data_IF_699279184465
#
_entry.id   IF_699279184465
#
_cell.length_a   1.000
_cell.length_b   1.000
_cell.length_c   1.000
_cell.angle_alpha   90.00
_cell.angle_beta   90.00
_cell.angle_gamma   90.00
#
_symmetry.space_group_name_H-M   'P 1'
#
loop_
_entity.id
_entity.type
_entity.pdbx_description
1 polymer ?
#
# COMPACT_ATOMS: atom_id res chain seq x y z
N UNK A 1 11.71 5.66 3.30
CA UNK A 1 11.59 4.69 4.32
C UNK A 1 12.00 5.39 5.83
N UNK A 2 12.50 6.38 6.03
CA UNK A 2 12.83 6.81 7.12
C UNK A 2 11.42 7.47 7.99
N UNK A 3 10.64 8.34 7.11
CA UNK A 3 9.03 8.36 7.07
C UNK A 3 8.38 7.65 7.87
N UNK A 4 8.28 6.23 7.13
CA UNK A 4 7.38 4.67 7.44
C UNK A 4 7.92 4.60 9.13
N UNK A 5 9.32 4.67 9.15
CA UNK A 5 9.92 4.25 10.38
C UNK A 5 9.30 5.07 11.53
N UNK A 6 9.07 6.47 11.34
CA UNK A 6 8.60 7.10 12.73
C UNK A 6 7.05 7.48 12.22
N UNK A 7 6.23 6.53 11.44
CA UNK A 7 4.67 6.64 11.69
C UNK A 7 4.42 5.38 12.23
N UNK A 8 3.81 5.54 13.58
CA UNK A 8 3.51 4.39 14.39
C UNK A 8 1.94 4.01 13.53
N UNK A 9 1.32 4.93 12.63
CA UNK A 9 0.19 4.14 12.22
C UNK A 9 0.44 3.22 10.47
N UNK A 10 1.36 3.05 10.43
CA UNK A 10 1.87 2.29 9.03
C UNK A 10 3.24 0.93 9.76
N UNK A 11 2.81 0.00 8.63
CA UNK A 11 4.15 -1.04 9.14
C UNK A 11 5.08 -0.80 8.04
N UNK A 12 6.11 -0.86 8.40
CA UNK A 12 7.49 -1.11 7.64
C UNK A 12 7.63 -2.16 7.24
N UNK A 13 7.67 -2.81 5.46
CA UNK A 13 7.73 -4.39 4.95
C UNK A 13 9.47 -4.39 5.20
N UNK A 14 9.77 -5.75 5.51
CA UNK A 14 11.38 -6.23 6.03
C UNK A 14 11.52 -6.96 4.66
N UNK A 15 12.06 -6.18 3.99
CA UNK A 15 13.23 -6.36 3.23
C UNK A 15 14.72 -6.92 3.12
N UNK A 16 15.15 -7.48 4.65
CA UNK A 16 16.36 -7.60 4.72
C UNK A 16 16.96 -8.48 4.18
N UNK A 17 16.16 -9.95 3.76
CA UNK A 17 16.40 -10.95 2.99
C UNK A 17 16.73 -10.36 1.41
N UNK A 18 16.79 -9.44 0.96
CA UNK A 18 16.74 -9.25 -0.32
C UNK A 18 17.95 -8.60 -0.28
N UNK A 19 18.88 -8.66 -1.70
CA UNK A 19 20.43 -8.34 -1.60
C UNK A 19 19.78 -6.69 -2.43
N UNK A 20 19.21 -6.76 -3.55
CA UNK A 20 18.69 -5.50 -4.24
C UNK A 20 17.59 -5.28 -4.16
N UNK A 21 16.50 -4.21 -3.39
CA UNK A 21 15.30 -3.93 -3.03
C UNK A 21 14.65 -3.09 -4.71
N UNK A 22 13.69 -3.96 -5.36
CA UNK A 22 13.87 -2.66 -6.60
C UNK A 22 12.42 -2.93 -6.69
N UNK A 23 11.31 -1.97 -6.96
CA UNK A 23 9.70 -2.08 -7.43
C UNK A 23 9.63 -1.12 -8.44
N UNK A 24 8.21 -1.15 -9.06
CA UNK A 24 7.75 -0.47 -9.76
C UNK A 24 6.89 0.14 -8.88
N UNK A 25 6.77 -0.22 -7.40
CA UNK A 25 5.10 0.51 -6.78
C UNK A 25 5.87 0.56 -5.57
N UNK A 26 5.54 1.58 -4.60
CA UNK A 26 5.72 2.07 -3.24
C UNK A 26 4.60 1.30 -2.40
N UNK A 27 4.77 0.33 -1.45
CA UNK A 27 3.27 0.09 -1.28
C UNK A 27 3.08 0.39 0.32
N UNK A 28 2.29 0.75 0.70
CA UNK A 28 1.91 1.54 2.02
C UNK A 28 0.62 0.37 2.56
N UNK A 29 1.21 -0.33 3.64
CA UNK A 29 0.49 -1.25 4.67
C UNK A 29 0.03 -0.23 6.09
N UNK A 30 -1.00 0.09 6.21
CA UNK A 30 -1.92 0.38 7.45
C UNK A 30 -1.95 -0.75 8.88
N UNK A 31 -1.53 0.19 10.00
CA UNK A 31 -1.78 -1.26 10.51
C UNK A 31 -3.20 -1.57 11.14
N UNK A 32 -4.27 -0.45 10.29
CA UNK A 32 -5.84 -0.93 10.70
C UNK A 32 -6.48 -0.57 9.24
N UNK A 33 -7.31 -1.21 9.11
CA UNK A 33 -8.60 -1.18 7.73
C UNK A 33 -9.03 0.56 7.63
N UNK A 34 -9.37 1.49 9.06
CA UNK A 34 -9.64 2.57 9.15
C UNK A 34 -8.98 3.60 8.75
N UNK A 35 -7.49 3.44 9.18
CA UNK A 35 -6.57 4.14 9.03
C UNK A 35 -6.43 4.57 7.65
N UNK A 36 -6.55 3.41 6.20
CA UNK A 36 -6.02 3.66 4.97
C UNK A 36 -7.10 4.41 4.35
N UNK A 37 -8.19 4.91 4.93
CA UNK A 37 -9.26 5.62 4.46
C UNK A 37 -8.26 7.10 4.35
N UNK A 38 -7.88 7.39 5.58
CA UNK A 38 -7.57 8.59 5.79
C UNK A 38 -6.06 8.82 5.20
N UNK A 39 -5.65 7.89 4.61
CA UNK A 39 -4.13 8.22 4.27
C UNK A 39 -4.60 8.29 2.69
N UNK A 40 -5.65 7.08 2.44
CA UNK A 40 -5.91 7.75 0.85
C UNK A 40 -6.19 8.90 0.35
N UNK A 41 -6.86 9.98 1.23
CA UNK A 41 -7.30 10.90 1.49
C UNK A 41 -6.24 11.96 1.49
N UNK A 42 -5.24 11.61 2.17
CA UNK A 42 -3.82 12.54 2.30
C UNK A 42 -3.02 12.54 1.09
N UNK A 43 -3.11 11.14 0.05
CA UNK A 43 -2.42 11.33 -1.10
C UNK A 43 -3.04 11.64 -2.09
N UNK A 44 -4.53 11.62 -2.22
CA UNK A 44 -4.96 12.34 -2.95
C UNK A 44 -5.53 13.88 -2.94
N UNK A 45 -4.88 14.26 -1.63
CA UNK A 45 -5.03 15.75 -2.15
C UNK A 45 -3.79 16.58 -2.20
N UNK A 46 -2.96 15.52 -2.24
CA UNK A 46 -1.32 15.82 -2.39
C UNK A 46 -0.82 15.48 -3.97
N UNK A 47 -2.01 15.38 -4.29
CA UNK A 47 -2.00 14.91 -5.91
C UNK A 47 -1.26 13.78 -6.17
N UNK A 48 -1.24 12.93 -5.50
CA UNK A 48 -0.33 11.65 -5.77
C UNK A 48 -1.57 10.40 -6.15
N UNK A 49 -1.54 9.72 -7.57
CA UNK A 49 -1.95 9.17 -7.72
C UNK A 49 -1.95 7.40 -7.42
N UNK A 50 -2.85 7.03 -6.70
CA UNK A 50 -2.99 5.59 -5.67
C UNK A 50 -3.82 5.06 -6.52
N UNK A 51 -3.24 3.70 -6.16
CA UNK A 51 -3.77 2.06 -6.62
C UNK A 51 -4.28 1.18 -5.35
N UNK A 52 -5.51 0.69 -5.08
CA UNK A 52 -5.47 -0.54 -4.13
C UNK A 52 -4.61 -1.74 -4.59
N UNK A 53 -3.81 -2.63 -3.28
CA UNK A 53 -3.16 -3.40 -3.63
C UNK A 53 -3.28 -4.36 -5.12
N UNK A 54 -2.89 -4.33 -6.60
CA UNK A 54 -3.02 -5.02 -7.31
C UNK A 54 -4.31 -6.25 -7.07
N UNK A 55 -4.73 -6.99 -7.83
CA UNK A 55 -5.82 -7.53 -7.74
C UNK A 55 -6.45 -8.05 -5.99
N UNK A 56 -5.80 -7.77 -5.09
CA UNK A 56 -6.10 -7.62 -3.55
C UNK A 56 -6.35 -8.72 -3.09
N UNK A 57 -7.22 -9.26 -2.49
CA UNK A 57 -7.80 -10.78 -1.81
C UNK A 57 -8.43 -11.23 -3.51
N UNK A 58 -7.70 -12.30 -3.99
CA UNK A 58 -8.53 -12.86 -5.49
C UNK A 58 -9.69 -13.38 -5.18
N UNK A 59 -10.36 -13.81 -4.27
CA UNK A 59 -11.47 -14.44 -3.74
C UNK A 59 -12.47 -13.68 -3.49
N UNK A 60 -12.31 -12.28 -3.68
CA UNK A 60 -13.18 -11.59 -3.66
C UNK A 60 -13.77 -10.66 -4.61
N UNK A 61 -12.83 -11.47 -5.81
CA UNK A 61 -13.16 -10.67 -7.07
C UNK A 61 -14.60 -11.83 -7.67
N UNK A 62 -14.90 -10.86 -8.53
CA UNK A 62 -16.41 -11.64 -9.27
C UNK A 62 -16.00 -12.44 -10.55
N UNK A 63 -15.15 -12.46 -10.51
CA UNK A 63 -14.59 -13.68 -11.91
C UNK A 63 -13.92 -14.74 -10.48
N UNK A 64 -13.65 -15.18 -9.65
CA UNK A 64 -13.39 -15.87 -8.56
C UNK A 64 -14.82 -16.71 -8.45
N UNK A 65 -15.53 -15.83 -7.76
CA UNK A 65 -16.84 -16.36 -7.13
C UNK A 65 -17.52 -17.14 -8.13
N UNK A 66 -17.75 -16.65 -9.59
CA UNK A 66 -18.45 -16.99 -10.86
C UNK A 66 -18.00 -18.54 -10.84
N UNK A 67 -16.38 -19.09 -10.96
CA UNK A 67 -15.79 -19.93 -11.42
C UNK A 67 -15.79 -21.19 -10.47
N UNK A 68 -14.99 -20.60 -9.00
CA UNK A 68 -14.48 -21.20 -8.16
C UNK A 68 -15.14 -21.04 -6.54
N UNK A 69 -15.68 -22.36 -6.13
CA UNK A 69 -16.49 -22.37 -4.99
C UNK A 69 -15.92 -22.24 -3.51
N UNK A 70 -14.69 -23.03 -3.76
CA UNK A 70 -13.69 -23.00 -2.57
C UNK A 70 -13.15 -21.45 -2.17
N UNK A 71 -13.97 -21.62 -0.64
CA UNK A 71 -12.98 -19.84 -0.07
C UNK A 71 -12.01 -20.62 0.83
N UNK A 72 -10.97 -19.88 0.96
CA UNK A 72 -9.83 -20.16 1.98
C UNK A 72 -9.43 -18.95 3.29
N UNK A 73 -9.85 -19.04 3.97
CA UNK A 73 -9.42 -18.44 5.27
C UNK A 73 -7.73 -18.11 5.17
N UNK A 74 -7.39 -17.02 4.51
CA UNK A 74 -6.09 -15.95 4.10
C UNK A 74 -5.63 -14.86 4.74
N UNK A 75 -5.81 -15.04 6.31
CA UNK A 75 -5.51 -13.59 7.28
C UNK A 75 -4.76 -12.70 7.15
N UNK A 76 -3.30 -13.11 6.59
CA UNK A 76 -2.29 -12.03 5.70
C UNK A 76 -3.09 -11.03 4.65
N UNK A 77 -3.26 -12.39 3.33
CA UNK A 77 -3.83 -11.70 2.08
C UNK A 77 -5.42 -10.65 2.58
N UNK A 78 -6.21 -10.92 3.59
CA UNK A 78 -7.16 -10.19 3.78
C UNK A 78 -7.00 -8.54 4.34
N UNK A 79 -5.65 -9.09 5.30
CA UNK A 79 -5.28 -8.03 5.70
C UNK A 79 -4.73 -6.84 5.23
N UNK A 80 -4.05 -6.87 4.36
CA UNK A 80 -3.40 -6.69 3.25
C UNK A 80 -4.29 -6.05 1.71
N UNK A 81 -5.33 -6.79 1.76
CA UNK A 81 -6.67 -5.89 1.35
C UNK A 81 -7.38 -5.02 1.52
N UNK A 82 -7.34 -5.00 2.68
CA UNK A 82 -8.29 -4.57 3.51
C UNK A 82 -7.69 -2.72 3.99
N UNK A 83 -5.93 -3.09 4.14
CA UNK A 83 -5.27 -1.99 5.06
C UNK A 83 -4.18 -1.41 3.93
N UNK A 84 -4.21 -1.81 2.39
CA UNK A 84 -2.78 -1.65 1.76
C UNK A 84 -3.44 -0.81 0.30
N UNK A 85 -2.44 -0.10 -0.08
CA UNK A 85 -2.52 0.65 -1.08
C UNK A 85 -0.91 0.75 -1.88
N UNK A 86 -0.79 1.58 -3.19
CA UNK A 86 0.41 1.82 -3.37
C UNK A 86 0.43 3.24 -4.22
N UNK A 87 1.47 3.59 -4.63
CA UNK A 87 1.44 4.64 -5.36
C UNK A 87 2.82 4.21 -6.37
N UNK A 88 3.23 5.11 -7.35
CA UNK A 88 3.88 4.67 -8.50
C UNK A 88 5.63 5.10 -7.66
N UNK A 89 6.20 4.13 -8.19
CA UNK A 89 7.98 4.08 -8.04
C UNK A 89 8.25 4.05 -8.95
N UNK A 90 9.25 5.06 -10.01
CA UNK A 90 10.08 5.32 -10.89
C UNK A 90 10.94 6.37 -11.15
N UNK A 91 12.17 6.24 -11.99
CA UNK A 91 13.31 6.39 -11.88
C UNK A 91 13.19 7.92 -12.02
N UNK A 92 12.31 8.38 -12.87
CA UNK A 92 11.92 9.82 -13.65
C UNK A 92 11.28 10.91 -11.86
N UNK A 93 11.21 10.15 -11.04
CA UNK A 93 10.38 11.05 -9.74
C UNK A 93 11.87 12.18 -8.98
N UNK A 94 11.27 13.05 -8.84
CA UNK A 94 12.35 14.50 -9.08
C UNK A 94 12.06 14.14 -7.38
N UNK A 95 12.93 15.05 -6.50
CA UNK A 95 13.41 15.15 -5.08
C UNK A 95 12.16 15.83 -4.81
N UNK A 96 11.32 16.95 -5.41
CA UNK A 96 9.97 17.15 -5.17
C UNK A 96 9.11 16.69 -4.66
N UNK A 97 8.65 15.46 -5.88
CA UNK A 97 8.25 14.20 -6.16
C UNK A 97 8.20 13.32 -4.49
N UNK A 98 9.25 13.51 -4.28
CA UNK A 98 9.72 12.66 -3.14
C UNK A 98 9.37 13.06 -1.87
N UNK A 99 9.27 14.47 -1.52
CA UNK A 99 8.70 14.99 -0.57
C UNK A 99 7.24 15.47 -0.68
N UNK A 100 6.32 14.93 -1.89
CA UNK A 100 5.45 15.14 -1.69
C UNK A 100 4.60 13.72 -0.85
N UNK A 101 5.68 13.07 -1.77
CA UNK A 101 5.02 11.50 -0.71
C UNK A 101 4.81 11.49 0.13
N UNK A 102 6.35 12.17 0.83
CA UNK A 102 6.92 11.94 2.08
C UNK A 102 5.93 12.47 3.10
N UNK A 103 5.32 13.78 2.54
CA UNK A 103 4.81 14.49 3.33
C UNK A 103 3.02 13.69 3.60
N UNK A 104 2.38 12.88 2.91
CA UNK A 104 1.45 12.02 2.47
C UNK A 104 1.45 10.79 3.39
N UNK A 105 2.83 10.68 3.86
CA UNK A 105 2.66 9.07 4.69
C UNK A 105 3.22 9.88 6.13
N UNK A 106 3.47 11.27 6.74
CA UNK A 106 3.22 11.23 7.99
C UNK A 106 1.77 11.14 8.43
N UNK A 107 1.92 11.05 9.89
CA UNK A 107 0.93 11.22 10.45
C UNK A 107 0.20 12.24 10.57
N UNK A 108 -1.21 12.32 10.16
CA UNK A 108 -2.22 13.11 9.98
C UNK A 108 -2.54 13.98 11.79
#
# INVERSE_FOLDING_TARGET
ENVLKKNPDLIQLDHSHVAVFSSFAFPVLCKEPEMRRKYLLQFSGGGVEIRPMIAGNIQEQPFYKKYVDDIYALPGTEFVHASGFYCGNYPELSDADLEIISSCLMKY
#
